data_IF_101504751741
#
_entry.id   IF_101504751741
#
_cell.length_a   1.000
_cell.length_b   1.000
_cell.length_c   1.000
_cell.angle_alpha   90.00
_cell.angle_beta   90.00
_cell.angle_gamma   90.00
#
_symmetry.space_group_name_H-M   'P 1'
#
loop_
_entity.id
_entity.type
_entity.pdbx_description
1 polymer ?
#
# COMPACT_ATOMS: atom_id res chain seq x y z
N UNK A 1 5.89 13.16 -12.67
CA UNK A 1 6.84 12.16 -12.84
C UNK A 1 7.59 12.19 -13.48
N UNK A 2 8.71 11.70 -13.33
CA UNK A 2 9.83 11.55 -14.64
C UNK A 2 9.71 10.32 -15.34
N UNK A 3 10.11 10.69 -16.92
CA UNK A 3 10.34 10.18 -17.78
C UNK A 3 10.37 8.44 -17.58
N UNK A 4 11.24 8.13 -16.79
CA UNK A 4 11.43 6.88 -15.86
C UNK A 4 10.42 6.37 -15.77
N UNK A 5 10.14 6.69 -14.87
CA UNK A 5 8.55 6.04 -14.05
C UNK A 5 7.48 5.71 -15.38
N UNK A 6 7.21 6.74 -16.26
CA UNK A 6 6.51 6.13 -17.36
C UNK A 6 7.00 5.42 -18.45
N UNK A 7 8.49 5.18 -19.25
CA UNK A 7 8.89 3.84 -19.59
C UNK A 7 8.39 2.94 -18.96
N UNK A 8 8.84 3.54 -17.73
CA UNK A 8 8.49 1.69 -16.72
C UNK A 8 6.87 1.60 -16.51
N UNK A 9 6.00 1.96 -16.64
CA UNK A 9 5.16 1.88 -16.74
C UNK A 9 4.12 1.22 -17.53
N UNK A 10 4.87 1.70 -18.86
CA UNK A 10 4.93 1.14 -20.10
C UNK A 10 5.21 0.03 -20.47
N UNK A 11 5.92 -0.25 -19.68
CA UNK A 11 6.70 -1.30 -19.69
C UNK A 11 6.15 -2.42 -18.84
N UNK A 12 5.76 -2.26 -17.57
CA UNK A 12 4.54 -3.60 -16.88
C UNK A 12 3.61 -2.88 -17.90
N UNK A 13 2.73 -2.37 -18.57
CA UNK A 13 1.77 -2.55 -19.12
C UNK A 13 1.57 -3.35 -20.49
N UNK A 14 3.00 -3.33 -21.17
CA UNK A 14 3.79 -4.22 -22.59
C UNK A 14 3.16 -5.73 -21.82
N UNK A 15 3.91 -5.67 -20.27
CA UNK A 15 4.08 -7.54 -20.26
C UNK A 15 2.88 -7.97 -19.60
N UNK A 16 1.77 -7.34 -19.26
CA UNK A 16 0.88 -7.47 -18.78
C UNK A 16 -0.37 -9.03 -19.88
N UNK A 17 0.36 -8.99 -21.25
CA UNK A 17 -0.04 -10.12 -22.09
C UNK A 17 0.69 -11.30 -21.22
N UNK A 18 1.60 -11.36 -20.70
CA UNK A 18 2.19 -12.72 -20.43
C UNK A 18 2.63 -12.68 -19.09
N UNK A 19 1.89 -11.83 -18.06
CA UNK A 19 1.50 -11.57 -16.69
C UNK A 19 1.25 -13.06 -16.15
N UNK A 20 1.87 -13.44 -14.90
CA UNK A 20 0.88 -14.72 -14.30
C UNK A 20 -0.67 -14.20 -13.69
N UNK A 21 -0.65 -13.25 -13.42
CA UNK A 21 -2.16 -12.43 -12.85
C UNK A 21 -3.22 -12.44 -13.92
N UNK A 22 -3.08 -12.35 -15.50
CA UNK A 22 -3.52 -12.18 -16.89
C UNK A 22 -5.20 -12.29 -17.11
N UNK A 23 -5.32 -13.82 -16.52
CA UNK A 23 -6.36 -13.71 -16.01
C UNK A 23 -7.55 -13.05 -14.71
N UNK A 24 -6.23 -12.37 -14.10
CA UNK A 24 -7.39 -11.60 -12.80
C UNK A 24 -6.86 -12.13 -11.70
N UNK A 25 -6.93 -11.82 -10.60
CA UNK A 25 -6.48 -12.63 -9.18
C UNK A 25 -7.93 -12.17 -7.64
N UNK A 26 -7.92 -12.51 -6.83
CA UNK A 26 -8.77 -12.16 -6.00
C UNK A 26 -8.52 -12.00 -4.98
N UNK A 27 -8.98 -11.06 -4.25
CA UNK A 27 -8.69 -10.05 -3.12
C UNK A 27 -9.63 -9.46 -2.76
N UNK A 28 -9.49 -9.68 -0.96
CA UNK A 28 -10.57 -8.53 -0.57
C UNK A 28 -9.76 -8.36 1.38
N UNK A 29 -9.36 -6.91 0.83
CA UNK A 29 -9.04 -6.81 2.31
C UNK A 29 -9.91 -7.19 3.79
N UNK A 30 -9.37 -7.61 4.61
CA UNK A 30 -10.19 -8.58 5.83
C UNK A 30 -10.44 -7.47 6.62
N UNK A 31 -9.43 -6.30 6.77
CA UNK A 31 -9.69 -5.14 7.80
C UNK A 31 -9.28 -4.94 9.16
N UNK A 32 -8.91 -7.10 9.75
CA UNK A 32 -8.41 -7.43 11.12
C UNK A 32 -6.82 -7.16 11.50
N UNK A 33 -6.02 -6.17 10.10
CA UNK A 33 -4.90 -6.17 10.56
C UNK A 33 -3.82 -7.02 10.80
N UNK A 34 -4.45 -8.50 10.28
CA UNK A 34 -3.15 -9.34 9.78
C UNK A 34 -2.02 -9.26 8.91
N UNK A 35 -1.93 -8.38 7.92
CA UNK A 35 -1.09 -7.77 6.63
C UNK A 35 -0.61 -6.10 6.91
N UNK A 36 -1.24 -5.53 8.23
CA UNK A 36 -1.28 -3.74 8.59
C UNK A 36 0.17 -4.10 9.49
N UNK A 37 1.07 -5.01 9.62
CA UNK A 37 2.20 -5.45 10.89
C UNK A 37 3.11 -5.63 9.60
N UNK A 38 4.60 -4.82 10.11
CA UNK A 38 5.62 -5.03 9.90
C UNK A 38 6.22 -7.11 9.56
N UNK A 39 6.63 -7.22 8.16
CA UNK A 39 6.91 -8.21 8.49
C UNK A 39 8.24 -8.34 8.06
N UNK A 40 8.85 -8.29 8.93
CA UNK A 40 11.20 -8.10 8.26
C UNK A 40 10.98 -6.74 8.52
N UNK A 41 12.15 -6.03 7.97
CA UNK A 41 13.17 -4.62 8.49
C UNK A 41 12.34 -2.94 8.51
N UNK A 42 11.55 -3.16 8.35
CA UNK A 42 10.72 -2.04 7.86
C UNK A 42 9.30 -1.81 7.60
N UNK A 43 8.33 -1.07 8.17
CA UNK A 43 7.06 -0.87 7.36
C UNK A 43 7.14 0.12 6.76
N UNK A 44 6.44 -0.16 5.40
CA UNK A 44 7.44 0.97 3.94
C UNK A 44 5.91 1.69 3.78
N UNK A 45 5.27 2.65 4.77
CA UNK A 45 3.90 3.26 4.01
C UNK A 45 4.45 4.17 3.86
N UNK A 46 4.55 4.80 2.75
CA UNK A 46 4.95 6.15 2.45
C UNK A 46 3.61 7.07 2.50
N UNK A 47 4.18 8.17 2.78
CA UNK A 47 2.84 9.59 3.09
C UNK A 47 3.21 10.48 2.55
N UNK A 48 2.99 10.66 0.92
CA UNK A 48 2.91 11.59 0.17
C UNK A 48 2.03 13.02 1.09
N UNK A 49 2.24 14.15 0.55
CA UNK A 49 1.61 15.26 1.06
C UNK A 49 0.00 14.81 0.79
N UNK A 50 -0.33 14.64 -0.37
CA UNK A 50 -2.03 13.78 -0.17
C UNK A 50 -2.68 12.76 0.90
N UNK A 51 -1.92 12.07 1.20
CA UNK A 51 -2.26 11.30 1.90
C UNK A 51 -2.26 11.67 3.25
N UNK A 52 -1.05 12.78 4.22
CA UNK A 52 -1.20 13.64 4.87
C UNK A 52 -2.07 14.24 5.43
N UNK A 53 -2.58 15.01 4.31
CA UNK A 53 -3.64 16.04 4.25
C UNK A 53 -4.76 15.05 4.70
N UNK A 54 -5.30 14.09 4.16
CA UNK A 54 -6.70 13.13 3.74
C UNK A 54 -6.47 12.59 5.11
N UNK A 55 -5.38 11.64 5.80
CA UNK A 55 -5.53 11.31 7.17
C UNK A 55 -5.52 12.30 8.23
N UNK A 56 -4.81 13.39 8.41
CA UNK A 56 -5.22 14.31 9.27
C UNK A 56 -6.39 15.20 9.28
N UNK A 57 -7.10 14.75 7.70
CA UNK A 57 -8.83 15.69 7.98
C UNK A 57 -9.29 14.57 8.73
N UNK A 58 -9.73 13.17 8.57
CA UNK A 58 -10.52 12.57 8.71
C UNK A 58 -10.21 11.75 10.07
N UNK A 59 -8.74 12.21 11.00
CA UNK A 59 -8.71 11.97 12.38
C UNK A 59 -9.10 13.23 13.31
N UNK A 60 -9.02 14.71 12.31
CA UNK A 60 -9.59 15.57 12.83
C UNK A 60 -8.37 16.37 13.53
N UNK A 61 -7.46 16.72 12.96
CA UNK A 61 -6.07 16.72 13.71
C UNK A 61 -5.34 17.88 12.65
N UNK A 62 -4.48 18.93 13.08
CA UNK A 62 -3.66 19.54 11.54
C UNK A 62 -2.69 18.51 11.09
N UNK A 63 -2.15 18.63 9.93
CA UNK A 63 -0.98 17.92 9.17
C UNK A 63 0.17 17.87 9.95
N UNK A 64 0.46 19.15 10.60
CA UNK A 64 1.50 19.00 11.41
C UNK A 64 1.73 17.72 12.44
N UNK A 65 0.38 17.93 13.21
CA UNK A 65 0.11 17.02 14.44
C UNK A 65 0.47 15.35 13.93
N UNK A 66 -0.53 15.22 12.49
CA UNK A 66 -0.28 13.96 11.69
C UNK A 66 1.47 13.45 12.05
N UNK A 67 2.25 14.80 11.05
CA UNK A 67 3.64 14.39 10.67
C UNK A 67 4.32 13.88 12.14
N UNK A 68 3.91 14.55 13.11
CA UNK A 68 4.99 14.43 14.62
C UNK A 68 4.65 13.35 14.91
N UNK A 69 3.36 12.80 15.07
CA UNK A 69 2.84 11.30 15.94
C UNK A 69 2.83 10.27 15.66
N UNK A 70 2.43 10.40 13.80
CA UNK A 70 2.78 9.11 13.37
C UNK A 70 3.49 9.00 12.03
N UNK A 71 4.25 10.05 12.12
CA UNK A 71 5.28 9.99 10.70
C UNK A 71 6.62 9.73 11.12
N UNK A 72 7.77 9.10 10.75
CA UNK A 72 9.18 9.23 10.63
C UNK A 72 9.54 9.69 9.36
N UNK A 73 10.16 10.18 9.55
CA UNK A 73 10.92 11.38 8.23
C UNK A 73 12.60 10.04 7.75
N UNK A 74 12.39 9.73 6.59
CA UNK A 74 14.12 8.70 6.29
C UNK A 74 13.92 9.56 4.49
N UNK A 75 15.21 9.53 4.13
CA UNK A 75 15.64 10.42 2.93
C UNK A 75 14.21 11.54 2.67
N UNK A 76 14.51 12.25 3.03
CA UNK A 76 13.34 13.88 2.44
C UNK A 76 11.40 13.22 2.54
N UNK A 77 11.61 11.78 2.65
CA UNK A 77 9.87 11.02 2.94
C UNK A 77 9.34 10.75 4.43
N UNK A 78 7.65 11.02 4.59
CA UNK A 78 7.34 10.71 5.60
C UNK A 78 7.06 8.76 5.02
N UNK A 79 7.08 8.61 6.27
CA UNK A 79 7.01 6.58 6.71
C UNK A 79 5.59 7.14 7.60
N UNK A 80 4.94 6.07 7.32
CA UNK A 80 3.64 5.86 8.65
C UNK A 80 4.20 5.00 9.74
N UNK A 81 4.40 5.05 10.96
CA UNK A 81 5.05 4.76 11.98
C UNK A 81 4.54 3.55 12.64
N UNK A 82 5.27 2.11 13.00
CA UNK A 82 4.13 1.42 14.01
C UNK A 82 3.94 2.29 15.31
N UNK A 83 3.11 1.05 16.28
CA UNK A 83 2.95 1.38 16.99
C UNK A 83 3.85 1.63 17.98
N UNK A 84 4.23 1.70 19.07
CA UNK A 84 5.79 2.24 20.24
C UNK A 84 5.49 0.68 20.58
N UNK A 85 6.58 -0.20 20.43
CA UNK A 85 7.22 -1.49 21.02
C UNK A 85 6.32 -2.84 20.06
N UNK A 86 5.63 -2.21 19.34
CA UNK A 86 5.09 -3.25 18.01
C UNK A 86 5.69 -3.34 17.04
N UNK A 87 5.00 -4.40 16.03
CA UNK A 87 5.02 -4.34 14.35
C UNK A 87 4.28 -3.51 14.34
N UNK A 88 2.88 -3.51 14.69
CA UNK A 88 1.66 -3.30 14.21
C UNK A 88 1.66 -1.79 13.84
N UNK A 89 1.41 -1.31 12.25
CA UNK A 89 0.48 -0.21 12.49
C UNK A 89 0.35 1.07 12.80
N UNK A 90 0.63 2.31 13.32
CA UNK A 90 0.05 3.16 14.75
C UNK A 90 -1.40 3.12 14.47
N UNK A 91 -2.06 3.01 12.95
CA UNK A 91 -3.34 3.64 12.92
C UNK A 91 -3.97 2.09 13.25
N UNK A 92 -3.44 1.14 13.51
CA UNK A 92 -4.08 -0.38 13.74
C UNK A 92 -4.80 -0.30 15.33
N UNK A 93 -5.82 -0.50 15.34
CA UNK A 93 -6.52 -0.50 16.48
C UNK A 93 -7.60 -1.99 17.12
N UNK A 94 -7.83 -2.50 18.13
CA UNK A 94 -8.16 -3.77 18.62
C UNK A 94 -9.15 -4.43 17.32
N UNK A 95 -10.25 -3.54 17.15
CA UNK A 95 -10.97 -3.93 16.02
C UNK A 95 -10.55 -4.34 14.43
N UNK A 96 -9.10 -3.76 14.29
CA UNK A 96 -8.32 -3.48 12.95
C UNK A 96 -8.30 -1.71 12.38
N UNK A 97 -7.95 -1.58 11.49
CA UNK A 97 -7.45 0.11 10.97
C UNK A 97 -8.31 1.21 11.32
N UNK A 98 -8.25 1.69 12.11
CA UNK A 98 -9.07 2.64 12.47
C UNK A 98 -9.22 3.90 11.81
N UNK A 99 -8.17 4.14 10.96
CA UNK A 99 -8.48 4.83 9.58
C UNK A 99 -8.64 4.18 8.19
N UNK A 100 -9.29 3.12 8.19
CA UNK A 100 -9.90 2.32 7.02
C UNK A 100 -10.80 2.89 6.08
N UNK A 101 -11.04 4.65 6.01
CA UNK A 101 -11.62 5.00 5.15
C UNK A 101 -10.88 5.87 4.37
N UNK A 102 -10.20 6.46 5.54
CA UNK A 102 -8.74 7.38 4.59
C UNK A 102 -7.38 6.86 4.70
N UNK A 103 -7.65 5.13 4.26
CA UNK A 103 -5.93 5.03 4.03
C UNK A 103 -4.94 5.43 2.99
N UNK A 104 -4.15 5.41 3.52
CA UNK A 104 -2.59 5.86 2.16
C UNK A 104 -2.78 5.27 1.12
N UNK A 105 -2.39 5.51 -0.08
CA UNK A 105 -2.38 4.99 -1.61
C UNK A 105 -1.75 3.67 -1.25
N UNK A 106 -0.80 3.45 -1.37
CA UNK A 106 0.00 2.21 -0.46
C UNK A 106 -1.22 0.93 0.22
N UNK A 107 -1.31 1.98 1.79
CA UNK A 107 -2.38 0.78 2.05
C UNK A 107 -4.25 0.12 1.08
N UNK A 108 -4.08 1.13 0.37
CA UNK A 108 -5.57 1.14 -0.62
C UNK A 108 -4.92 -0.13 -1.99
N UNK A 109 -3.67 0.37 -2.54
CA UNK A 109 -2.76 -0.69 -3.22
C UNK A 109 -2.54 -2.06 -3.09
N UNK A 110 -2.53 -2.17 -1.68
CA UNK A 110 -2.30 -3.38 -0.89
C UNK A 110 -3.27 -4.59 -1.91
N UNK A 111 -2.81 -5.84 -2.23
CA UNK A 111 -1.00 -6.19 -2.07
C UNK A 111 -0.78 -6.11 -3.33
N UNK A 112 -1.36 -5.28 -4.35
CA UNK A 112 -1.04 -4.69 -5.67
C UNK A 112 -0.05 -3.64 -5.79
N UNK A 113 1.00 -4.38 -5.08
CA UNK A 113 2.54 -3.53 -4.87
C UNK A 113 3.48 -3.70 -5.98
N UNK A 114 4.11 -3.52 -6.82
CA UNK A 114 5.27 -3.64 -7.74
C UNK A 114 6.04 -4.99 -7.15
N UNK A 115 6.42 -4.72 -6.27
CA UNK A 115 6.98 -6.17 -5.88
C UNK A 115 6.45 -6.79 -5.22
N UNK A 116 5.33 -7.27 -5.19
CA UNK A 116 4.21 -8.54 -4.82
C UNK A 116 3.94 -9.24 -6.23
N UNK A 117 4.44 -8.29 -7.06
CA UNK A 117 4.13 -8.65 -8.61
C UNK A 117 4.50 -10.17 -9.31
N UNK A 118 5.42 -10.80 -8.64
CA UNK A 118 6.18 -11.69 -9.25
C UNK A 118 5.38 -13.12 -9.11
N UNK A 119 5.11 -14.12 -9.27
CA UNK A 119 4.38 -15.03 -8.74
C UNK A 119 5.24 -15.89 -7.42
N UNK A 120 6.41 -16.08 -7.53
CA UNK A 120 6.91 -16.47 -6.02
C UNK A 120 6.78 -15.10 -5.08
N UNK A 121 6.75 -13.53 -5.87
CA UNK A 121 6.40 -12.75 -4.23
C UNK A 121 5.14 -12.76 -4.14
N UNK A 122 4.27 -13.10 -5.12
CA UNK A 122 2.64 -13.35 -4.43
C UNK A 122 2.29 -13.86 -3.88
N UNK A 123 3.30 -15.33 -4.18
CA UNK A 123 2.98 -16.44 -3.44
C UNK A 123 3.56 -16.26 -1.86
N UNK A 124 4.78 -15.87 -1.25
CA UNK A 124 4.83 -15.32 -0.49
C UNK A 124 4.24 -14.45 0.63
N UNK A 125 3.31 -13.27 -0.35
CA UNK A 125 2.61 -12.29 0.21
C UNK A 125 1.29 -13.26 0.39
N UNK A 126 0.71 -14.07 -0.01
CA UNK A 126 -0.37 -15.16 -0.17
C UNK A 126 -0.17 -15.39 1.42
N UNK A 127 1.35 -15.96 1.73
CA UNK A 127 1.53 -17.07 3.13
C UNK A 127 0.93 -16.13 4.47
N UNK A 128 1.15 -14.30 4.21
CA UNK A 128 0.47 -13.83 5.45
C UNK A 128 -0.43 -12.76 5.44
N UNK A 129 -0.88 -12.72 4.24
CA UNK A 129 -2.38 -11.51 3.94
C UNK A 129 -3.47 -13.02 3.29
N UNK A 130 -4.45 -12.90 4.65
CA UNK A 130 -5.53 -13.50 4.07
C UNK A 130 -6.33 -13.49 3.48
N UNK A 131 -6.11 -12.04 2.96
CA UNK A 131 -7.46 -11.58 1.47
C UNK A 131 -6.85 -11.76 0.52
N UNK A 132 -5.69 -12.78 0.22
CA UNK A 132 -5.58 -12.66 -1.48
C UNK A 132 -6.18 -14.49 -1.56
N UNK A 133 -6.50 -14.23 -2.28
CA UNK A 133 -7.56 -15.82 -3.35
C UNK A 133 -8.79 -15.20 -2.99
N UNK A 134 -9.68 -14.18 -1.81
CA UNK A 134 -11.09 -14.15 -1.36
C UNK A 134 -11.55 -13.38 -1.91
N UNK A 135 -13.02 -12.93 -1.81
CA UNK A 135 -13.59 -12.01 -2.38
C UNK A 135 -14.00 -11.71 -3.99
N UNK A 136 -13.63 -10.67 -4.40
CA UNK A 136 -14.12 -10.22 -5.70
C UNK A 136 -12.64 -10.45 -6.39
N UNK A 137 -13.18 -10.63 -7.50
CA UNK A 137 -12.24 -11.00 -9.07
C UNK A 137 -11.43 -9.47 -9.22
N UNK A 138 -10.39 -9.01 -9.32
CA UNK A 138 -9.25 -8.04 -9.54
C UNK A 138 -8.89 -8.69 -11.48
N UNK A 139 -9.45 -7.62 -12.33
CA UNK A 139 -9.01 -7.78 -13.52
C UNK A 139 -7.71 -7.61 -13.74
N UNK A 140 -7.00 -7.90 -15.14
CA UNK A 140 -5.48 -7.29 -15.11
C UNK A 140 -5.60 -5.67 -15.58
N UNK A 141 -6.40 -5.27 -15.95
CA UNK A 141 -6.95 -3.71 -16.09
C UNK A 141 -7.21 -3.10 -14.61
N UNK A 142 -7.78 -3.62 -13.49
CA UNK A 142 -7.50 -3.14 -12.44
C UNK A 142 -6.38 -3.36 -11.64
N UNK A 143 -5.75 -4.30 -11.80
CA UNK A 143 -4.42 -4.84 -11.10
C UNK A 143 -3.12 -3.81 -11.84
N UNK A 144 -3.36 -3.39 -12.84
CA UNK A 144 -2.56 -2.26 -13.96
C UNK A 144 -3.00 -0.73 -13.32
N UNK A 145 -3.94 -0.49 -12.82
CA UNK A 145 -4.59 0.92 -12.37
C UNK A 145 -3.62 0.97 -10.76
N UNK A 146 -3.85 -0.16 -9.96
CA UNK A 146 -3.59 -0.02 -8.85
C UNK A 146 -1.91 0.33 -8.55
N UNK A 147 -1.11 -0.93 -9.71
CA UNK A 147 0.20 -0.69 -9.69
C UNK A 147 1.06 0.85 -10.54
N UNK A 148 0.03 1.74 -10.97
CA UNK A 148 0.06 2.69 -11.43
C UNK A 148 0.01 4.03 -10.29
N UNK A 149 -1.05 3.76 -9.61
CA UNK A 149 -1.43 4.55 -8.62
C UNK A 149 -0.61 3.98 -6.90
N UNK A 150 0.11 3.21 -6.82
CA UNK A 150 0.84 3.14 -6.03
C UNK A 150 2.65 3.32 -6.60
N UNK A 151 2.75 2.91 -7.85
CA UNK A 151 4.31 3.87 -8.24
C UNK A 151 4.02 5.90 -8.46
N UNK A 152 2.55 6.24 -8.59
CA UNK A 152 2.36 7.02 -8.75
C UNK A 152 2.81 8.41 -7.25
N UNK A 153 2.21 7.30 -6.58
CA UNK A 153 2.59 7.43 -4.63
C UNK A 153 4.02 7.77 -4.52
N UNK A 154 4.61 6.65 -4.50
CA UNK A 154 5.48 6.54 -4.22
C UNK A 154 6.82 7.42 -4.84
N UNK A 155 6.48 7.89 -6.16
CA UNK A 155 7.17 8.77 -7.13
C UNK A 155 7.11 9.76 -6.53
N UNK A 156 6.23 10.59 -5.49
CA UNK A 156 5.58 11.76 -5.06
C UNK A 156 6.79 12.04 -3.80
N UNK A 157 7.84 13.41 -4.47
CA UNK A 157 8.76 13.86 -3.42
C UNK A 157 7.42 14.59 -1.87
#
# INVERSE_FOLDING_TARGET
MTKAVERFLEQIAHDQTNAWWKDGVRFECCKRGCCCVTHGDAGYVILPLQDRLRLAAFLGIAPSVLVSRYCARIDGRHYLMDAPGSQACALLGPNGCTAYQARPTQCRTWPFWLENMSAEAWARTAAFCPGIGRGRLWTASEIAAQLRLQLASDFQR
#
